data_IF_281447311635
#
_entry.id   IF_281447311635
#
_cell.length_a   1.000
_cell.length_b   1.000
_cell.length_c   1.000
_cell.angle_alpha   90.00
_cell.angle_beta   90.00
_cell.angle_gamma   90.00
#
_symmetry.space_group_name_H-M   'P 1'
#
loop_
_entity.id
_entity.type
_entity.pdbx_description
1 polymer ?
#
# COMPACT_ATOMS: atom_id res chain seq x y z
N UNK A 1 -18.19 17.27 0.44
CA UNK A 1 -16.56 16.47 0.92
C UNK A 1 -16.00 18.40 1.28
N UNK A 2 -16.10 18.88 2.95
CA UNK A 2 -15.36 19.99 3.70
C UNK A 2 -14.28 18.78 4.39
N UNK A 3 -13.26 18.72 4.18
CA UNK A 3 -12.24 18.46 5.19
C UNK A 3 -12.01 19.40 6.39
N UNK A 4 -11.93 19.31 7.39
CA UNK A 4 -11.49 20.45 8.19
C UNK A 4 -10.22 20.53 8.26
N UNK A 5 -9.42 21.45 8.67
CA UNK A 5 -8.30 21.64 8.68
C UNK A 5 -7.17 20.44 9.35
N UNK A 6 -6.42 19.77 8.81
CA UNK A 6 -5.55 18.66 9.50
C UNK A 6 -4.34 19.64 9.90
N UNK A 7 -4.07 19.47 11.08
CA UNK A 7 -3.39 20.18 11.93
C UNK A 7 -2.20 18.23 11.89
N UNK A 8 -1.47 18.68 10.43
CA UNK A 8 -0.68 17.66 10.78
C UNK A 8 0.97 17.82 10.75
N UNK A 9 2.05 17.43 11.99
CA UNK A 9 3.24 18.13 11.83
C UNK A 9 4.33 16.90 11.80
N UNK A 10 5.14 16.99 10.98
CA UNK A 10 6.33 16.13 10.80
C UNK A 10 7.29 16.42 11.92
N UNK A 11 7.99 15.87 13.01
CA UNK A 11 8.79 16.06 13.59
C UNK A 11 10.58 15.52 13.20
N UNK A 12 11.72 15.47 12.52
CA UNK A 12 12.62 15.02 12.08
C UNK A 12 14.03 15.49 12.72
N UNK A 13 14.33 14.44 13.44
CA UNK A 13 15.60 14.54 14.65
C UNK A 13 17.07 13.46 13.75
N UNK A 14 17.81 14.37 13.37
CA UNK A 14 19.02 13.73 12.65
C UNK A 14 20.54 13.59 13.69
N UNK A 15 21.00 12.60 14.10
CA UNK A 15 22.26 12.98 14.82
C UNK A 15 23.21 12.08 14.08
N UNK A 16 24.69 12.96 13.86
CA UNK A 16 25.76 12.36 12.85
C UNK A 16 26.61 12.83 14.05
N UNK A 17 26.96 11.31 14.32
CA UNK A 17 28.57 11.07 15.33
C UNK A 17 29.71 10.87 14.44
N UNK A 18 30.27 11.79 14.15
CA UNK A 18 31.72 11.19 13.50
C UNK A 18 32.74 11.56 14.39
N UNK A 19 33.78 10.78 14.51
CA UNK A 19 34.90 10.98 15.75
C UNK A 19 35.70 12.30 15.10
N UNK A 20 36.02 13.37 16.30
CA UNK A 20 36.89 14.60 15.57
C UNK A 20 38.25 13.75 14.86
N UNK A 21 38.74 14.61 13.53
CA UNK A 21 39.65 14.67 12.94
C UNK A 21 41.13 14.71 14.54
N UNK A 22 41.53 14.16 14.60
CA UNK A 22 42.75 14.27 15.64
C UNK A 22 43.61 15.38 15.21
N UNK A 23 43.73 16.39 15.79
CA UNK A 23 44.41 17.97 15.69
C UNK A 23 45.66 17.51 15.78
N UNK A 24 46.71 18.70 14.85
CA UNK A 24 47.87 18.38 14.90
C UNK A 24 48.42 20.28 14.41
N UNK A 25 48.67 21.05 15.52
CA UNK A 25 49.48 22.13 15.82
C UNK A 25 48.92 23.31 15.03
N UNK A 26 49.26 24.41 15.68
CA UNK A 26 48.67 25.75 15.20
C UNK A 26 49.62 26.84 14.48
N UNK A 27 48.79 27.51 13.98
CA UNK A 27 49.05 28.87 13.27
C UNK A 27 48.28 29.94 12.51
N UNK A 28 47.32 30.18 12.87
CA UNK A 28 46.87 31.96 12.54
C UNK A 28 45.75 32.59 12.63
N UNK A 29 45.35 33.70 13.52
CA UNK A 29 44.23 34.19 14.20
C UNK A 29 43.89 34.74 12.95
N UNK A 30 42.49 35.12 12.93
CA UNK A 30 41.64 35.97 12.17
C UNK A 30 41.44 37.65 11.92
N UNK A 31 41.49 37.47 10.73
CA UNK A 31 41.33 39.26 10.58
C UNK A 31 40.34 39.25 10.15
N UNK A 32 38.97 40.46 11.11
CA UNK A 32 37.96 40.78 10.74
C UNK A 32 37.53 41.54 9.21
N UNK A 33 36.74 41.00 8.28
CA UNK A 33 36.18 42.33 8.08
C UNK A 33 34.71 41.80 7.35
N UNK A 34 34.03 42.22 8.14
CA UNK A 34 32.45 42.61 7.32
C UNK A 34 32.18 43.01 5.79
N UNK A 35 30.93 42.50 4.90
CA UNK A 35 30.91 42.51 3.62
C UNK A 35 29.53 41.82 3.50
N UNK A 36 28.13 42.71 3.31
CA UNK A 36 27.28 42.00 2.83
C UNK A 36 27.24 42.15 1.57
N UNK A 37 25.69 40.74 1.18
CA UNK A 37 25.01 41.08 0.14
C UNK A 37 25.59 39.83 -1.04
N UNK A 38 24.49 38.71 -1.29
CA UNK A 38 24.24 37.97 -2.52
C UNK A 38 25.22 38.20 -3.44
N UNK A 39 25.43 36.86 -4.18
CA UNK A 39 24.46 36.03 -5.17
C UNK A 39 25.12 34.50 -6.05
N UNK A 40 24.15 33.63 -6.30
CA UNK A 40 24.80 32.47 -6.40
C UNK A 40 25.48 32.29 -7.38
N UNK A 41 26.68 31.45 -7.60
CA UNK A 41 27.41 30.71 -8.17
C UNK A 41 28.58 30.71 -8.01
N UNK A 42 29.10 29.42 -7.65
CA UNK A 42 30.71 29.07 -6.60
C UNK A 42 30.61 27.52 -7.89
N UNK A 43 31.04 27.71 -9.19
CA UNK A 43 31.80 26.95 -9.79
C UNK A 43 33.62 26.95 -8.76
N UNK A 44 33.92 26.19 -8.33
CA UNK A 44 35.24 26.01 -7.67
C UNK A 44 35.19 24.12 -8.58
N UNK A 45 36.48 24.20 -9.42
CA UNK A 45 36.81 23.37 -9.74
C UNK A 45 38.34 23.00 -9.13
N UNK A 46 38.67 22.24 -8.64
CA UNK A 46 39.90 21.55 -7.51
C UNK A 46 40.34 20.54 -8.95
N UNK A 47 41.09 21.08 -9.61
CA UNK A 47 41.74 20.14 -10.49
C UNK A 47 43.23 19.90 -9.29
N UNK A 48 43.66 18.55 -9.78
CA UNK A 48 44.99 17.99 -9.73
C UNK A 48 45.29 17.72 -7.87
N UNK A 49 44.58 16.62 -6.77
CA UNK A 49 45.27 15.63 -6.36
C UNK A 49 45.62 14.80 -6.87
N UNK A 50 47.65 15.31 -6.24
CA UNK A 50 48.29 14.04 -6.65
C UNK A 50 48.66 12.59 -6.69
N UNK A 51 48.38 11.77 -7.62
CA UNK A 51 48.27 10.32 -7.58
C UNK A 51 49.49 9.75 -6.21
N UNK A 52 49.82 10.46 -5.60
CA UNK A 52 50.63 10.00 -4.74
C UNK A 52 49.91 9.79 -3.09
N UNK A 53 48.50 10.58 -3.28
CA UNK A 53 48.19 10.02 -1.17
C UNK A 53 46.91 9.16 -1.98
N UNK A 54 46.37 8.44 -2.68
CA UNK A 54 46.16 7.38 -2.96
C UNK A 54 46.56 6.08 -2.11
N UNK A 55 48.15 6.03 -2.72
CA UNK A 55 48.81 4.96 -1.69
C UNK A 55 48.74 4.58 -0.35
N UNK A 56 48.60 6.26 0.30
CA UNK A 56 48.08 6.20 2.07
C UNK A 56 47.10 6.13 2.43
N UNK A 57 46.22 6.47 1.73
CA UNK A 57 44.25 6.56 1.87
C UNK A 57 43.93 4.71 2.65
N UNK A 58 44.80 3.86 1.56
CA UNK A 58 44.45 2.46 2.09
C UNK A 58 44.18 1.66 3.11
N UNK A 59 44.68 2.44 4.18
CA UNK A 59 45.16 1.86 6.00
C UNK A 59 44.40 2.30 6.99
N UNK A 60 43.48 3.61 6.41
CA UNK A 60 42.68 4.14 7.30
C UNK A 60 41.54 3.59 7.49
N UNK A 61 40.66 3.24 8.62
CA UNK A 61 39.48 3.07 8.87
C UNK A 61 38.34 4.13 9.05
N UNK A 62 37.73 4.50 7.91
CA UNK A 62 36.30 5.59 8.32
C UNK A 62 35.43 5.04 9.04
N UNK A 63 34.88 5.16 10.29
CA UNK A 63 33.94 4.79 10.80
C UNK A 63 32.27 5.59 10.65
N UNK A 64 31.32 5.61 10.33
CA UNK A 64 30.22 6.72 10.53
C UNK A 64 29.51 5.85 10.83
N UNK A 65 28.13 6.63 12.36
CA UNK A 65 27.83 6.06 12.93
C UNK A 65 26.11 7.42 12.75
N UNK A 66 25.41 7.08 12.38
CA UNK A 66 23.67 8.01 11.65
C UNK A 66 22.75 7.53 12.78
N UNK A 67 22.53 7.91 13.40
CA UNK A 67 20.91 7.82 14.00
C UNK A 67 19.81 8.88 14.01
N UNK A 68 19.10 8.36 12.89
CA UNK A 68 17.44 9.09 12.51
C UNK A 68 15.90 8.71 13.12
N UNK A 69 15.46 10.10 13.40
CA UNK A 69 14.19 9.56 14.61
C UNK A 69 13.18 10.72 13.21
N UNK A 70 12.15 10.14 13.07
CA UNK A 70 11.25 10.57 12.81
C UNK A 70 9.72 10.74 13.14
N UNK A 71 8.91 10.99 13.38
CA UNK A 71 7.25 10.97 13.82
C UNK A 71 6.50 12.08 13.18
N UNK A 72 5.23 10.99 13.04
CA UNK A 72 4.25 12.25 12.12
C UNK A 72 3.14 11.76 12.50
N UNK A 73 2.21 12.80 12.80
CA UNK A 73 1.08 12.54 13.69
C UNK A 73 -0.15 13.04 12.81
N UNK A 74 -1.18 12.52 13.05
CA UNK A 74 -2.21 12.89 12.18
C UNK A 74 -3.44 13.10 13.10
N UNK A 75 -4.94 13.10 12.99
CA UNK A 75 -6.44 12.67 13.85
C UNK A 75 -6.32 11.58 14.43
N UNK A 76 -5.86 10.44 13.44
CA UNK A 76 -6.72 9.24 13.04
C UNK A 76 -5.06 8.21 13.00
N UNK A 77 -3.72 8.99 12.85
CA UNK A 77 -2.50 8.44 12.71
C UNK A 77 -1.57 8.76 13.29
N UNK A 78 -0.80 7.46 14.05
CA UNK A 78 0.93 8.14 14.67
C UNK A 78 1.79 6.92 13.86
N UNK A 79 2.51 7.46 13.30
CA UNK A 79 3.59 7.20 12.93
C UNK A 79 4.98 7.53 13.31
N UNK A 80 5.98 6.57 13.81
CA UNK A 80 6.92 6.74 14.63
C UNK A 80 8.42 5.81 13.56
N UNK A 81 9.90 6.25 12.82
CA UNK A 81 10.21 5.57 12.54
C UNK A 81 11.75 5.96 12.99
N UNK A 82 12.16 5.00 13.64
CA UNK A 82 13.74 4.84 14.53
C UNK A 82 14.83 4.58 13.36
N UNK A 83 16.08 5.07 12.77
CA UNK A 83 17.09 4.34 12.07
C UNK A 83 17.86 4.90 12.84
N UNK A 84 19.26 3.62 12.44
CA UNK A 84 20.46 3.29 13.40
C UNK A 84 21.40 3.02 11.95
N UNK A 85 22.13 3.85 11.95
CA UNK A 85 22.97 3.17 10.58
C UNK A 85 24.61 2.71 10.93
N UNK A 86 25.31 2.03 10.79
CA UNK A 86 26.35 2.27 10.86
C UNK A 86 27.03 1.78 9.59
N UNK A 87 28.19 2.88 9.12
CA UNK A 87 29.06 2.40 7.64
C UNK A 87 30.26 2.39 8.11
N UNK A 88 30.83 1.50 7.08
CA UNK A 88 32.48 1.29 7.74
C UNK A 88 33.14 1.16 6.23
N UNK A 89 34.28 2.17 5.90
CA UNK A 89 34.93 2.33 4.45
C UNK A 89 36.02 1.69 4.70
N UNK A 90 36.89 1.15 4.28
CA UNK A 90 38.87 0.27 4.39
C UNK A 90 39.42 0.60 2.76
N UNK A 91 39.41 1.58 2.21
CA UNK A 91 40.65 1.33 0.90
C UNK A 91 39.56 1.18 -0.21
N UNK A 92 39.13 0.00 -1.11
CA UNK A 92 37.98 -0.08 -2.04
C UNK A 92 36.94 -1.09 -1.85
N UNK A 93 36.80 -1.15 -0.40
CA UNK A 93 35.67 -1.63 0.40
C UNK A 93 34.84 -0.80 0.95
N UNK A 94 33.39 -1.26 1.17
CA UNK A 94 32.43 -0.30 2.17
C UNK A 94 31.53 -0.95 2.59
N UNK A 95 31.54 -0.74 3.45
CA UNK A 95 30.37 -1.39 4.37
C UNK A 95 29.06 -1.08 4.99
N UNK A 96 27.58 -1.31 4.99
CA UNK A 96 27.07 -0.39 6.12
C UNK A 96 26.09 -1.70 6.52
N UNK A 97 25.46 -1.30 7.39
CA UNK A 97 24.84 -1.89 8.36
C UNK A 97 23.44 -0.73 8.81
N UNK A 98 22.60 -1.27 8.56
CA UNK A 98 20.94 -0.65 9.73
C UNK A 98 20.31 -1.04 9.99
N UNK A 99 19.66 -0.69 11.06
CA UNK A 99 18.40 -0.78 11.87
C UNK A 99 17.24 -0.50 11.35
N UNK A 100 16.53 -0.20 11.52
CA UNK A 100 14.96 0.33 11.41
C UNK A 100 14.17 -0.49 12.40
N UNK A 101 13.29 0.98 13.21
CA UNK A 101 12.09 0.44 14.45
C UNK A 101 11.12 1.87 13.80
N UNK A 102 10.26 0.83 13.46
CA UNK A 102 9.11 1.54 12.64
C UNK A 102 7.88 1.36 14.10
N UNK A 103 6.62 2.25 13.94
CA UNK A 103 5.63 2.07 14.91
C UNK A 103 4.68 2.60 14.12
N UNK A 104 3.50 1.67 14.05
CA UNK A 104 2.26 2.53 13.85
C UNK A 104 1.30 2.33 14.38
N UNK A 105 0.15 3.94 14.72
CA UNK A 105 -0.94 3.50 15.51
C UNK A 105 -2.11 3.58 14.93
N UNK A 106 -2.99 3.14 14.06
CA UNK A 106 -4.37 3.80 13.20
C UNK A 106 -5.26 2.80 13.79
N UNK A 107 -6.45 3.88 13.61
CA UNK A 107 -7.98 3.87 13.75
C UNK A 107 -8.27 3.71 12.73
N UNK A 108 -8.14 2.17 12.70
CA UNK A 108 -9.17 1.89 11.15
C UNK A 108 -10.86 2.28 11.76
N UNK A 109 -10.95 2.54 10.39
CA UNK A 109 -12.22 3.14 10.38
C UNK A 109 -13.05 2.69 8.61
N UNK A 110 -13.71 1.81 8.93
CA UNK A 110 -14.60 1.15 7.53
C UNK A 110 -15.09 2.24 6.74
N UNK A 111 -14.89 1.90 5.16
CA UNK A 111 -15.05 2.84 4.21
C UNK A 111 -16.89 3.12 4.22
N UNK A 112 -17.35 4.16 4.00
CA UNK A 112 -18.79 3.89 3.79
C UNK A 112 -19.27 2.57 3.26
N UNK A 113 -19.27 2.69 2.28
CA UNK A 113 -19.29 1.22 1.42
C UNK A 113 -18.72 0.09 1.92
N UNK A 114 -18.22 -0.07 3.21
CA UNK A 114 -17.30 -1.08 3.88
C UNK A 114 -18.93 -1.55 4.87
N UNK A 115 -19.47 -3.02 4.34
CA UNK A 115 -20.31 -3.12 5.15
C UNK A 115 -20.19 -4.38 6.22
N UNK A 116 -18.90 -5.03 6.47
CA UNK A 116 -18.60 -5.93 7.17
C UNK A 116 -17.33 -5.42 8.13
N UNK A 117 -16.86 -3.93 8.31
CA UNK A 117 -15.92 -4.08 8.64
C UNK A 117 -16.38 -3.14 10.30
N UNK A 118 -15.88 -2.88 10.76
CA UNK A 118 -16.05 -2.43 12.61
C UNK A 118 -14.58 -1.43 12.78
N UNK A 119 -15.23 -0.53 13.77
CA UNK A 119 -14.10 0.83 13.82
C UNK A 119 -13.31 0.08 14.71
N UNK A 120 -11.51 -0.31 14.93
CA UNK A 120 -10.87 -0.88 15.74
C UNK A 120 -9.46 -0.20 15.46
N UNK A 121 -8.95 0.24 16.72
CA UNK A 121 -7.43 0.76 17.04
C UNK A 121 -6.29 -0.31 16.44
N UNK A 122 -5.29 -0.53 15.74
CA UNK A 122 -4.66 -1.74 15.01
C UNK A 122 -3.11 -0.66 15.37
N UNK A 123 -2.41 -1.38 16.30
CA UNK A 123 -1.25 -0.84 17.12
C UNK A 123 -0.05 -1.82 16.03
N UNK A 124 0.72 -1.47 15.11
CA UNK A 124 2.08 -2.14 14.79
C UNK A 124 3.36 -2.35 14.74
N UNK A 125 4.21 -2.91 15.10
CA UNK A 125 5.79 -2.62 14.69
C UNK A 125 6.29 -3.02 13.59
N UNK A 126 7.17 -2.33 13.15
CA UNK A 126 8.40 -2.98 12.15
C UNK A 126 9.70 -3.03 12.81
N UNK A 127 10.40 -4.31 12.51
CA UNK A 127 11.84 -4.30 13.00
C UNK A 127 12.72 -4.71 11.47
N UNK A 128 13.40 -3.71 11.11
CA UNK A 128 14.07 -4.12 9.90
C UNK A 128 15.95 -4.19 10.06
N UNK A 129 16.82 -5.47 9.88
CA UNK A 129 18.01 -5.36 9.28
C UNK A 129 18.20 -5.00 7.86
N UNK A 130 19.07 -4.52 7.88
CA UNK A 130 20.04 -4.26 6.36
C UNK A 130 20.83 -4.33 6.33
N UNK A 131 21.97 -5.02 5.63
CA UNK A 131 23.70 -5.20 5.32
C UNK A 131 24.03 -4.99 3.99
N UNK A 132 25.03 -4.16 3.40
CA UNK A 132 25.18 -3.82 2.34
C UNK A 132 27.23 -3.74 1.92
N UNK A 133 27.42 -4.10 0.77
CA UNK A 133 28.40 -4.13 0.43
C UNK A 133 28.60 -3.46 -1.27
N UNK A 134 30.11 -2.34 -1.18
CA UNK A 134 30.61 -1.83 -2.25
C UNK A 134 31.99 -2.51 -2.37
N UNK A 135 32.46 -3.34 -3.24
CA UNK A 135 33.06 -3.21 -3.40
C UNK A 135 33.79 -2.98 -4.87
N UNK A 136 35.22 -1.98 -4.84
CA UNK A 136 35.58 -1.27 -6.22
C UNK A 136 36.52 -2.43 -6.10
N UNK A 137 36.77 -3.06 -7.74
CA UNK A 137 37.56 -3.86 -8.47
C UNK A 137 38.21 -3.20 -8.58
N UNK A 138 38.48 -2.43 -9.59
CA UNK A 138 39.17 -1.92 -10.24
C UNK A 138 38.36 -0.28 -10.83
N UNK A 139 38.93 0.79 -11.59
CA UNK A 139 38.18 2.17 -12.08
C UNK A 139 38.01 1.36 -13.81
N UNK A 140 37.20 0.90 -13.65
CA UNK A 140 35.32 1.06 -13.64
C UNK A 140 34.43 0.45 -12.78
N UNK A 141 34.75 -0.86 -12.72
CA UNK A 141 33.73 -1.77 -12.12
C UNK A 141 33.60 -1.78 -10.29
N UNK A 142 32.54 -1.57 -10.13
CA UNK A 142 32.28 -1.95 -8.70
C UNK A 142 30.92 -2.85 -8.42
N UNK A 143 31.78 -4.18 -7.32
CA UNK A 143 30.85 -4.67 -7.00
C UNK A 143 29.68 -4.51 -5.61
N UNK A 144 28.24 -4.78 -5.85
CA UNK A 144 27.48 -4.40 -4.98
C UNK A 144 26.58 -5.29 -4.62
N UNK A 145 26.33 -5.81 -3.08
CA UNK A 145 25.64 -6.97 -2.63
C UNK A 145 25.26 -5.91 -1.45
N UNK A 146 23.57 -6.85 -1.28
CA UNK A 146 22.88 -5.94 -0.40
C UNK A 146 22.14 -6.91 0.37
N UNK A 147 21.76 -7.00 1.69
CA UNK A 147 20.85 -8.16 2.08
C UNK A 147 19.96 -7.87 3.72
N UNK A 148 19.01 -8.46 3.61
CA UNK A 148 18.10 -8.07 4.75
C UNK A 148 16.95 -8.90 5.25
N UNK A 149 16.46 -8.46 6.34
CA UNK A 149 15.46 -9.07 6.68
C UNK A 149 14.95 -8.39 7.58
N UNK A 150 13.43 -8.46 7.87
CA UNK A 150 12.37 -7.57 8.22
C UNK A 150 10.88 -8.57 8.84
N UNK A 151 10.58 -7.97 10.07
CA UNK A 151 9.71 -8.46 10.76
C UNK A 151 8.54 -7.34 10.82
N UNK A 152 6.98 -7.07 10.70
CA UNK A 152 6.26 -6.14 10.84
C UNK A 152 5.65 -5.95 8.96
N UNK A 153 4.78 -4.74 9.46
CA UNK A 153 3.86 -4.24 8.03
C UNK A 153 4.58 -3.25 7.50
N UNK A 154 5.14 -2.94 6.29
CA UNK A 154 6.05 -1.98 5.35
C UNK A 154 5.80 -0.78 5.81
N UNK A 155 4.52 -0.56 5.96
CA UNK A 155 3.17 0.59 5.74
C UNK A 155 2.03 0.53 6.74
N UNK A 156 1.56 1.88 7.26
CA UNK A 156 0.49 1.57 7.73
C UNK A 156 -0.58 1.25 7.11
N UNK A 157 -0.69 1.38 5.59
CA UNK A 157 -1.94 0.93 4.68
C UNK A 157 -1.47 -0.88 4.40
N UNK A 158 -0.50 -1.33 4.17
CA UNK A 158 -0.27 -2.70 4.78
C UNK A 158 -1.26 -3.21 5.92
N UNK A 159 -1.35 -2.80 6.60
CA UNK A 159 -1.70 -3.28 8.39
C UNK A 159 -3.72 -2.44 7.90
N UNK A 160 -3.65 -1.81 7.49
CA UNK A 160 -4.80 -0.97 7.44
C UNK A 160 -5.52 -2.72 6.52
N UNK A 161 -5.00 -2.37 5.56
CA UNK A 161 -5.36 -3.44 4.47
C UNK A 161 -5.94 -4.58 4.92
N UNK A 162 -4.69 -5.60 6.03
CA UNK A 162 -4.74 -6.68 6.97
C UNK A 162 -6.46 -6.88 7.66
N UNK A 163 -5.79 -5.74 8.07
CA UNK A 163 -7.00 -5.14 8.95
C UNK A 163 -8.83 -5.96 8.37
N UNK A 164 -8.73 -4.75 6.90
CA UNK A 164 -10.02 -5.05 6.12
C UNK A 164 -9.76 -6.56 5.84
N UNK A 165 -9.50 -6.85 5.28
CA UNK A 165 -9.19 -8.42 4.80
C UNK A 165 -9.37 -9.22 5.99
N UNK A 166 -8.57 -9.56 7.25
CA UNK A 166 -9.14 -9.99 8.57
C UNK A 166 -10.75 -9.98 9.37
N UNK A 167 -11.31 -8.82 8.92
CA UNK A 167 -12.66 -8.45 9.18
C UNK A 167 -13.54 -9.18 7.94
N UNK A 168 -13.44 -9.02 6.79
CA UNK A 168 -14.10 -9.63 6.10
C UNK A 168 -14.27 -10.83 5.30
N UNK A 169 -12.70 -11.99 6.22
CA UNK A 169 -11.82 -12.78 5.54
C UNK A 169 -12.52 -13.93 6.28
N UNK A 170 -12.19 -13.67 7.38
CA UNK A 170 -11.09 -14.51 8.91
C UNK A 170 -12.27 -15.90 8.96
N UNK A 171 -14.02 -15.45 8.56
CA UNK A 171 -15.05 -16.76 8.77
C UNK A 171 -14.85 -17.64 8.12
N UNK A 172 -13.89 -17.38 6.64
CA UNK A 172 -13.75 -18.73 5.67
C UNK A 172 -12.43 -19.79 6.16
N UNK A 173 -12.89 -21.22 6.26
CA UNK A 173 -11.89 -21.92 6.45
C UNK A 173 -10.99 -21.96 6.21
N UNK A 174 -10.58 -21.45 4.63
CA UNK A 174 -9.73 -21.32 3.90
C UNK A 174 -8.58 -19.73 4.09
N UNK A 175 -8.84 -19.10 5.01
CA UNK A 175 -7.95 -17.50 5.55
C UNK A 175 -7.11 -17.70 6.05
N UNK A 176 -6.13 -17.27 5.53
CA UNK A 176 -4.60 -17.10 6.53
C UNK A 176 -4.52 -15.86 6.64
N UNK A 177 -4.02 -15.65 8.25
CA UNK A 177 -3.79 -14.46 8.63
C UNK A 177 -2.58 -14.00 7.89
N UNK A 178 -2.11 -12.74 7.51
CA UNK A 178 -0.94 -12.12 7.32
C UNK A 178 -0.09 -12.67 7.85
N UNK A 179 1.08 -12.63 7.37
CA UNK A 179 2.57 -13.19 8.07
C UNK A 179 3.62 -11.70 7.19
N UNK A 180 3.84 -10.71 8.30
CA UNK A 180 4.30 -9.70 7.59
C UNK A 180 5.90 -9.61 7.78
N UNK A 181 6.35 -11.00 7.28
CA UNK A 181 7.94 -10.71 7.23
C UNK A 181 8.45 -11.05 6.22
N UNK A 182 9.50 -10.92 6.07
CA UNK A 182 10.35 -11.05 4.67
C UNK A 182 11.74 -10.88 4.72
N UNK A 183 12.37 -10.84 3.52
CA UNK A 183 13.90 -10.75 3.13
C UNK A 183 14.24 -10.92 2.08
N UNK A 184 15.66 -10.46 1.45
CA UNK A 184 16.03 -9.58 0.52
C UNK A 184 17.21 -10.12 0.50
N UNK A 185 17.63 -9.76 -0.42
CA UNK A 185 19.26 -10.31 -1.06
C UNK A 185 19.34 -10.10 -2.41
N UNK A 186 20.28 -8.78 -3.00
CA UNK A 186 20.55 -8.26 -4.02
C UNK A 186 22.34 -8.69 -4.54
N UNK A 187 22.26 -8.98 -5.20
CA UNK A 187 24.04 -8.40 -5.69
C UNK A 187 23.91 -7.70 -7.79
N UNK A 188 24.90 -6.91 -7.34
CA UNK A 188 24.93 -6.24 -9.06
C UNK A 188 26.23 -5.64 -9.42
N UNK A 189 26.61 -5.30 -10.44
CA UNK A 189 27.31 -4.33 -11.04
C UNK A 189 27.60 -3.01 -11.32
N UNK A 190 28.68 -2.29 -11.18
CA UNK A 190 28.26 -0.84 -11.60
C UNK A 190 29.36 -0.64 -11.90
N UNK A 191 29.59 0.06 -13.34
CA UNK A 191 30.89 0.26 -14.40
C UNK A 191 30.48 1.82 -14.70
N UNK A 192 31.42 2.43 -14.44
CA UNK A 192 31.57 3.68 -14.46
C UNK A 192 32.88 4.37 -15.89
N UNK A 193 31.98 4.15 -16.83
CA UNK A 193 32.54 4.13 -18.41
C UNK A 193 33.32 5.57 -18.71
N UNK A 194 32.47 7.33 -18.30
CA UNK A 194 32.98 8.04 -17.81
C UNK A 194 33.14 8.36 -16.57
N UNK A 195 34.17 8.91 -15.69
CA UNK A 195 34.46 9.17 -14.21
C UNK A 195 33.29 10.10 -13.81
N UNK A 196 32.84 10.00 -12.85
CA UNK A 196 31.54 10.72 -12.37
C UNK A 196 30.28 11.40 -12.95
N UNK A 197 30.41 11.14 -14.77
CA UNK A 197 29.31 11.77 -15.72
C UNK A 197 28.36 10.35 -15.81
N UNK A 198 28.91 9.09 -16.25
CA UNK A 198 28.26 8.10 -17.04
C UNK A 198 28.95 6.95 -16.60
N UNK A 199 27.56 5.88 -16.08
CA UNK A 199 27.68 4.96 -15.37
C UNK A 199 26.62 3.66 -15.97
N UNK A 200 26.80 2.77 -15.76
CA UNK A 200 25.85 1.64 -16.05
C UNK A 200 25.91 0.70 -14.73
N UNK A 201 24.13 0.35 -14.37
CA UNK A 201 24.74 -0.46 -13.12
C UNK A 201 23.57 -1.24 -13.36
N UNK A 202 23.75 -2.82 -13.48
CA UNK A 202 22.80 -3.73 -13.17
C UNK A 202 22.61 -4.48 -12.18
N UNK A 203 21.63 -4.66 -11.41
CA UNK A 203 21.60 -5.54 -9.94
C UNK A 203 20.10 -6.60 -10.54
N UNK A 204 20.80 -8.13 -9.81
CA UNK A 204 19.65 -8.69 -9.86
C UNK A 204 19.01 -8.75 -8.15
N UNK A 205 17.95 -9.05 -7.96
CA UNK A 205 17.48 -8.91 -6.61
C UNK A 205 16.42 -10.24 -6.27
N UNK A 206 16.54 -10.50 -5.02
CA UNK A 206 15.76 -12.03 -4.66
C UNK A 206 14.83 -11.14 -3.44
N UNK A 207 13.55 -10.99 -3.54
CA UNK A 207 12.61 -10.47 -2.60
C UNK A 207 11.61 -11.64 -2.29
N UNK A 208 11.71 -12.37 -0.96
CA UNK A 208 10.77 -12.96 -0.61
C UNK A 208 9.80 -12.19 0.64
N UNK A 209 8.71 -12.13 -0.03
CA UNK A 209 7.76 -10.60 0.54
C UNK A 209 5.98 -11.90 0.92
N UNK A 210 5.86 -12.72 2.44
CA UNK A 210 5.19 -13.46 2.10
C UNK A 210 3.65 -12.45 2.23
N UNK A 211 3.19 -11.24 2.50
CA UNK A 211 1.98 -10.92 2.03
C UNK A 211 1.29 -10.94 0.87
N UNK A 212 2.34 -10.26 0.11
CA UNK A 212 2.06 -10.19 -1.27
C UNK A 212 2.07 -11.95 -1.83
N UNK A 213 2.21 -12.93 -1.53
CA UNK A 213 1.97 -14.19 -1.96
C UNK A 213 0.47 -14.94 -1.11
N UNK A 214 0.82 -14.41 -0.15
CA UNK A 214 -0.66 -14.30 0.73
C UNK A 214 -1.86 -14.07 0.23
N UNK A 215 -2.33 -12.63 -0.31
CA UNK A 215 -3.25 -12.03 -0.61
C UNK A 215 -3.34 -12.98 -2.57
N UNK A 216 -2.40 -13.47 -3.00
CA UNK A 216 -2.42 -14.10 -4.70
C UNK A 216 -2.98 -15.66 -4.28
N UNK A 217 -3.02 -16.28 -2.97
CA UNK A 217 -3.53 -17.59 -2.59
C UNK A 217 -4.71 -17.43 -1.97
N UNK A 218 -4.97 -16.46 -1.18
CA UNK A 218 -6.86 -16.65 -0.35
C UNK A 218 -7.29 -16.74 -1.84
N UNK A 219 -7.48 -16.20 -3.01
CA UNK A 219 -8.07 -16.13 -3.78
C UNK A 219 -8.17 -17.91 -4.95
N UNK A 220 -8.06 -18.65 -4.36
CA UNK A 220 -7.65 -20.14 -5.14
C UNK A 220 -9.05 -20.90 -4.76
N UNK A 221 -9.77 -20.50 -3.73
CA UNK A 221 -10.36 -21.56 -2.84
C UNK A 221 -11.95 -21.05 -2.60
N UNK A 222 -12.84 -22.33 -2.87
CA UNK A 222 -14.45 -22.60 -2.52
C UNK A 222 -15.29 -22.81 -3.66
N UNK A 223 -16.04 -23.36 -3.51
CA UNK A 223 -17.30 -24.18 -5.22
C UNK A 223 -18.37 -23.07 -4.89
N UNK A 224 -18.88 -23.65 -5.88
CA UNK A 224 -20.15 -23.02 -6.74
C UNK A 224 -22.00 -23.22 -6.23
N UNK A 225 -22.05 -23.95 -4.51
CA UNK A 225 -23.18 -24.31 -4.05
C UNK A 225 -23.85 -23.74 -3.87
N UNK A 226 -23.60 -21.78 -3.59
CA UNK A 226 -24.52 -20.89 -2.72
C UNK A 226 -25.82 -20.51 -3.74
N UNK A 227 -25.75 -20.61 -4.97
CA UNK A 227 -27.01 -19.89 -5.60
C UNK A 227 -28.59 -20.78 -6.07
N UNK A 228 -28.81 -21.80 -5.86
CA UNK A 228 -30.15 -22.19 -5.26
C UNK A 228 -30.47 -21.45 -4.93
N UNK A 229 -31.01 -20.79 -3.82
CA UNK A 229 -31.55 -19.91 -3.09
C UNK A 229 -32.10 -18.61 -3.91
N UNK A 230 -31.53 -18.73 -5.09
CA UNK A 230 -32.22 -17.33 -6.37
C UNK A 230 -32.95 -17.88 -7.15
N UNK A 231 -32.90 -19.30 -7.42
CA UNK A 231 -33.23 -20.09 -8.69
C UNK A 231 -35.36 -19.37 -8.77
N UNK A 232 -35.62 -19.71 -7.66
CA UNK A 232 -37.44 -19.23 -8.32
C UNK A 232 -38.14 -18.13 -8.54
N UNK A 233 -37.04 -17.36 -7.43
CA UNK A 233 -37.95 -15.62 -7.51
C UNK A 233 -37.70 -15.06 -8.89
N UNK A 234 -37.61 -15.37 -10.22
CA UNK A 234 -37.59 -14.54 -11.09
C UNK A 234 -38.85 -14.78 -12.54
N UNK A 235 -39.41 -15.60 -12.16
CA UNK A 235 -40.85 -16.38 -13.13
C UNK A 235 -41.77 -15.82 -13.06
N UNK A 236 -41.88 -14.63 -12.41
CA UNK A 236 -43.03 -13.93 -11.25
C UNK A 236 -43.24 -12.35 -12.74
N UNK A 237 -42.05 -12.71 -13.35
CA UNK A 237 -41.53 -11.17 -13.76
C UNK A 237 -41.86 -11.45 -15.68
N UNK A 238 -42.46 -12.91 -15.80
CA UNK A 238 -42.41 -12.77 -17.11
C UNK A 238 -43.93 -13.43 -17.45
N UNK A 239 -44.85 -13.14 -18.61
CA UNK A 239 -45.79 -13.51 -18.79
C UNK A 239 -45.88 -15.20 -18.54
N UNK A 240 -46.53 -16.05 -17.45
CA UNK A 240 -46.36 -17.68 -17.23
C UNK A 240 -47.21 -18.31 -18.82
N UNK A 241 -48.10 -17.75 -19.28
CA UNK A 241 -49.10 -18.37 -20.29
C UNK A 241 -49.65 -17.21 -21.40
N UNK A 242 -50.08 -17.69 -22.45
CA UNK A 242 -50.66 -16.69 -23.43
C UNK A 242 -49.58 -15.87 -24.45
N UNK A 243 -50.53 -14.94 -25.53
CA UNK A 243 -49.55 -14.88 -26.78
C UNK A 243 -48.18 -14.19 -26.41
N UNK A 244 -47.95 -13.75 -25.45
CA UNK A 244 -46.85 -13.07 -24.97
C UNK A 244 -45.75 -14.17 -23.84
N UNK A 245 -46.17 -15.14 -24.09
CA UNK A 245 -45.36 -16.07 -23.05
C UNK A 245 -43.85 -15.70 -23.11
N UNK A 246 -43.34 -15.65 -21.67
CA UNK A 246 -41.86 -15.58 -21.65
C UNK A 246 -41.46 -14.08 -22.32
N UNK A 247 -42.36 -13.30 -22.20
CA UNK A 247 -42.62 -11.87 -22.40
C UNK A 247 -42.30 -10.92 -21.11
N UNK A 248 -41.93 -9.95 -21.33
CA UNK A 248 -41.39 -8.90 -19.72
C UNK A 248 -42.77 -8.40 -19.65
N UNK A 249 -43.16 -8.49 -18.23
CA UNK A 249 -44.31 -7.56 -17.73
C UNK A 249 -43.44 -6.13 -17.42
N UNK A 250 -44.35 -5.43 -18.35
CA UNK A 250 -44.13 -3.72 -18.59
C UNK A 250 -44.53 -2.81 -16.80
N UNK A 251 -45.05 -3.32 -16.27
CA UNK A 251 -45.58 -2.82 -15.06
C UNK A 251 -44.86 -3.41 -13.66
N UNK A 252 -44.04 -4.66 -14.17
CA UNK A 252 -42.83 -4.83 -12.97
C UNK A 252 -41.41 -4.13 -13.21
N UNK A 253 -41.30 -3.16 -14.06
CA UNK A 253 -40.60 -2.28 -14.44
C UNK A 253 -39.41 -1.38 -13.39
N UNK A 254 -38.55 -1.25 -13.49
CA UNK A 254 -37.79 -0.58 -12.45
C UNK A 254 -38.79 0.98 -12.79
N UNK A 255 -38.36 1.55 -11.49
CA UNK A 255 -38.71 2.73 -10.84
C UNK A 255 -37.78 4.05 -11.31
N UNK A 256 -38.26 5.13 -11.76
CA UNK A 256 -37.30 5.57 -12.79
C UNK A 256 -36.66 6.28 -11.06
N UNK A 257 -35.44 6.60 -11.30
CA UNK A 257 -34.17 7.35 -10.62
C UNK A 257 -35.03 8.79 -10.19
N UNK A 258 -34.93 9.21 -9.31
CA UNK A 258 -35.45 11.02 -9.34
C UNK A 258 -34.61 11.47 -10.24
N UNK A 259 -34.65 13.13 -10.61
CA UNK A 259 -34.09 13.64 -11.47
C UNK A 259 -32.89 14.25 -11.27
N UNK A 260 -32.08 14.00 -10.01
CA UNK A 260 -30.81 14.36 -9.59
C UNK A 260 -30.18 12.86 -8.83
N UNK A 261 -30.02 12.08 -9.26
CA UNK A 261 -29.47 10.31 -8.92
C UNK A 261 -28.52 10.81 -7.79
N UNK A 262 -27.41 12.03 -8.10
CA UNK A 262 -26.33 11.65 -7.74
C UNK A 262 -26.41 12.47 -6.23
N UNK A 263 -27.52 12.96 -5.91
CA UNK A 263 -28.10 13.60 -4.50
C UNK A 263 -28.53 12.46 -3.50
N UNK A 264 -28.94 11.44 -3.72
CA UNK A 264 -29.00 10.23 -3.21
C UNK A 264 -27.68 9.35 -3.22
N UNK A 265 -26.36 9.47 -3.99
CA UNK A 265 -25.05 8.67 -3.70
C UNK A 265 -24.52 9.67 -2.69
N UNK A 266 -24.87 10.89 -2.00
CA UNK A 266 -24.67 11.75 -1.38
C UNK A 266 -25.43 11.62 0.07
N UNK A 267 -26.12 10.25 0.13
CA UNK A 267 -26.67 10.68 1.13
C UNK A 267 -26.12 9.43 2.15
N UNK A 268 -25.89 9.78 3.29
CA UNK A 268 -25.49 8.52 4.64
C UNK A 268 -25.94 7.55 4.54
N UNK A 269 -28.16 7.69 4.93
CA UNK A 269 -29.16 7.20 5.00
C UNK A 269 -29.45 5.98 3.98
N UNK A 270 -29.20 6.81 2.50
CA UNK A 270 -28.46 5.68 1.19
C UNK A 270 -28.34 4.40 1.45
N UNK A 271 -27.21 4.69 2.26
CA UNK A 271 -26.05 4.00 2.13
C UNK A 271 -26.12 2.79 2.93
N UNK A 272 -26.92 3.65 4.10
CA UNK A 272 -27.25 2.73 5.17
C UNK A 272 -28.55 1.45 4.82
N UNK A 273 -29.45 1.99 4.21
CA UNK A 273 -30.35 1.52 3.50
C UNK A 273 -30.01 -0.23 2.31
N UNK A 274 -29.00 0.50 1.47
CA UNK A 274 -28.45 -0.14 0.44
C UNK A 274 -27.32 -1.73 1.58
N UNK A 275 -26.97 -1.26 2.62
CA UNK A 275 -26.55 -2.12 3.19
C UNK A 275 -27.20 -2.94 4.09
N UNK A 276 -27.96 -2.70 4.20
CA UNK A 276 -29.25 -3.67 4.93
C UNK A 276 -29.89 -4.48 3.35
N UNK A 277 -29.86 -4.16 2.55
CA UNK A 277 -30.10 -4.87 1.55
C UNK A 277 -29.24 -5.99 0.88
N UNK A 278 -28.21 -5.23 0.85
CA UNK A 278 -26.67 -6.01 0.64
C UNK A 278 -26.29 -7.28 1.35
N UNK A 279 -26.54 -6.67 2.33
CA UNK A 279 -26.63 -7.91 3.94
C UNK A 279 -27.56 -9.31 3.72
N UNK A 280 -28.44 -8.58 3.12
CA UNK A 280 -29.58 -10.08 2.22
C UNK A 280 -29.00 -10.75 1.47
N UNK A 281 -28.07 -10.52 0.87
CA UNK A 281 -27.65 -11.47 -0.31
C UNK A 281 -26.68 -12.44 0.09
N UNK A 282 -26.63 -13.48 -0.10
CA UNK A 282 -25.69 -14.55 0.18
C UNK A 282 -24.61 -14.14 0.01
N UNK A 283 -23.29 -14.15 1.27
CA UNK A 283 -22.20 -13.75 1.19
C UNK A 283 -21.01 -13.70 -0.07
N UNK A 284 -20.95 -14.62 -0.64
CA UNK A 284 -20.59 -15.19 -2.13
C UNK A 284 -21.27 -13.92 -2.81
N UNK A 285 -22.48 -13.62 -3.10
CA UNK A 285 -23.14 -13.02 -4.39
C UNK A 285 -22.77 -11.49 -4.00
N UNK A 286 -22.93 -11.82 -2.92
CA UNK A 286 -22.65 -10.01 -1.94
C UNK A 286 -21.39 -9.45 -2.17
N UNK A 287 -20.55 -10.03 -2.10
CA UNK A 287 -18.79 -10.50 -2.25
C UNK A 287 -18.49 -9.83 -4.20
N UNK A 288 -19.04 -10.78 -4.82
CA UNK A 288 -18.86 -10.65 -6.02
C UNK A 288 -19.62 -9.49 -7.04
N UNK A 289 -20.52 -8.90 -6.49
CA UNK A 289 -20.66 -8.03 -6.55
C UNK A 289 -20.46 -6.42 -6.14
N UNK A 290 -20.06 -6.30 -5.05
CA UNK A 290 -18.89 -6.20 -4.38
C UNK A 290 -17.36 -5.25 -5.30
N UNK A 291 -17.18 -6.37 -5.60
CA UNK A 291 -15.49 -6.74 -6.22
C UNK A 291 -15.41 -5.94 -7.41
N UNK A 292 -16.88 -6.40 -8.23
CA UNK A 292 -17.24 -5.76 -9.66
C UNK A 292 -17.46 -4.56 -9.88
N UNK A 293 -18.56 -3.97 -8.97
CA UNK A 293 -19.16 -2.79 -8.81
C UNK A 293 -18.70 -1.94 -8.20
N UNK A 294 -18.38 -2.39 -6.80
CA UNK A 294 -17.53 -0.68 -6.07
C UNK A 294 -16.22 -0.88 -6.56
N UNK A 295 -15.70 -2.15 -6.42
CA UNK A 295 -13.95 -2.31 -6.28
C UNK A 295 -13.33 -1.62 -7.94
N UNK A 296 -14.62 -1.86 -8.69
CA UNK A 296 -14.36 -2.20 -10.26
C UNK A 296 -13.14 -3.41 -10.85
N UNK A 297 -12.73 -4.26 -10.17
CA UNK A 297 -12.19 -5.62 -10.41
C UNK A 297 -12.49 -6.16 -11.93
N UNK A 298 -11.82 -6.32 -12.49
CA UNK A 298 -11.88 -6.69 -14.29
C UNK A 298 -12.09 -8.23 -13.51
N UNK A 299 -13.48 -8.42 -15.14
CA UNK A 299 -14.30 -9.80 -14.67
C UNK A 299 -12.71 -11.69 -14.58
N UNK A 300 -12.41 -11.17 -15.58
CA UNK A 300 -10.85 -12.00 -15.21
C UNK A 300 -10.38 -11.92 -14.24
N UNK A 301 -10.19 -11.08 -13.48
CA UNK A 301 -9.25 -11.16 -12.12
C UNK A 301 -10.08 -11.35 -11.24
N UNK A 302 -11.60 -11.55 -11.11
CA UNK A 302 -12.38 -11.93 -10.35
C UNK A 302 -12.86 -13.29 -10.56
N UNK A 303 -12.78 -13.73 -11.75
CA UNK A 303 -12.88 -15.15 -12.05
C UNK A 303 -11.77 -15.61 -11.55
N UNK A 304 -10.38 -15.47 -11.61
CA UNK A 304 -9.10 -15.64 -10.75
C UNK A 304 -9.56 -15.74 -9.69
N UNK A 305 -9.47 -14.71 -8.92
CA UNK A 305 -9.92 -14.12 -7.31
C UNK A 305 -10.75 -15.12 -6.39
N UNK A 306 -11.92 -16.04 -7.20
CA UNK A 306 -12.54 -16.40 -6.55
C UNK A 306 -12.69 -18.02 -7.06
N UNK A 307 -12.19 -18.90 -7.91
CA UNK A 307 -12.14 -19.82 -8.60
C UNK A 307 -13.59 -19.96 -9.18
N UNK A 308 -13.82 -19.03 -10.32
CA UNK A 308 -15.81 -19.00 -10.72
C UNK A 308 -15.18 -19.21 -11.86
N UNK A 309 -16.41 -19.27 -12.80
CA UNK A 309 -16.09 -19.73 -14.51
C UNK A 309 -16.68 -17.93 -14.70
N UNK A 310 -16.44 -17.73 -15.96
CA UNK A 310 -17.23 -16.36 -16.50
C UNK A 310 -18.57 -16.21 -16.39
N UNK A 311 -19.08 -17.63 -16.87
CA UNK A 311 -20.72 -17.91 -16.87
C UNK A 311 -21.01 -17.65 -15.44
N UNK A 312 -20.54 -18.51 -14.51
CA UNK A 312 -20.89 -18.00 -13.72
C UNK A 312 -21.36 -16.80 -12.73
N UNK A 313 -19.76 -16.14 -12.60
CA UNK A 313 -19.44 -14.55 -12.61
C UNK A 313 -20.98 -13.69 -12.65
N UNK A 314 -21.29 -14.03 -14.71
CA UNK A 314 -22.48 -13.21 -15.32
C UNK A 314 -23.71 -13.45 -14.12
N UNK A 315 -24.30 -15.06 -14.04
CA UNK A 315 -25.48 -15.44 -13.92
C UNK A 315 -25.46 -14.83 -11.85
N UNK A 316 -24.47 -14.72 -11.37
CA UNK A 316 -24.17 -14.09 -9.98
C UNK A 316 -24.58 -12.93 -9.33
N UNK A 317 -23.81 -12.08 -10.69
CA UNK A 317 -23.60 -10.34 -10.94
C UNK A 317 -25.22 -10.20 -11.83
N UNK A 318 -25.95 -10.85 -12.13
CA UNK A 318 -27.40 -10.69 -12.63
C UNK A 318 -28.60 -10.98 -11.18
N UNK A 319 -27.94 -11.85 -10.77
CA UNK A 319 -29.35 -12.46 -9.65
C UNK A 319 -28.87 -11.41 -8.46
N UNK A 320 -27.43 -10.87 -8.00
CA UNK A 320 -27.28 -9.48 -6.97
C UNK A 320 -28.08 -8.10 -7.06
N UNK A 321 -27.82 -7.76 -8.84
CA UNK A 321 -28.45 -6.58 -9.20
C UNK A 321 -29.60 -6.97 -8.83
N UNK A 322 -30.75 -7.81 -9.36
CA UNK A 322 -31.88 -8.15 -9.22
C UNK A 322 -32.78 -8.07 -7.65
N UNK A 323 -31.71 -8.67 -6.76
CA UNK A 323 -32.58 -8.85 -5.43
C UNK A 323 -31.85 -7.47 -4.45
N UNK A 324 -30.81 -6.80 -5.08
CA UNK A 324 -30.61 -5.21 -4.64
C UNK A 324 -31.67 -4.45 -5.25
N UNK A 325 -31.79 -4.59 -6.09
CA UNK A 325 -33.18 -4.08 -6.72
C UNK A 325 -34.19 -3.79 -6.12
N UNK A 326 -34.46 -5.24 -5.71
CA UNK A 326 -35.72 -5.51 -5.40
C UNK A 326 -36.39 -4.84 -3.86
N UNK A 327 -34.62 -5.01 -3.05
CA UNK A 327 -34.73 -4.42 -1.64
C UNK A 327 -34.50 -3.09 -1.48
N UNK A 328 -34.14 -2.43 -2.42
CA UNK A 328 -33.86 -0.52 -2.84
C UNK A 328 -35.46 -0.23 -3.20
N UNK A 329 -36.35 -0.75 -4.47
CA UNK A 329 -37.39 -0.61 -4.49
C UNK A 329 -38.36 -0.39 -3.01
N UNK A 330 -38.33 -1.65 -2.63
CA UNK A 330 -39.18 -1.71 -1.22
C UNK A 330 -38.80 -0.83 -0.11
N UNK A 331 -37.39 -0.59 -0.02
CA UNK A 331 -36.81 0.35 1.47
C UNK A 331 -36.31 1.26 1.05
N UNK A 332 -35.83 2.21 -0.19
CA UNK A 332 -35.81 3.23 -0.50
C UNK A 332 -36.59 4.22 -1.62
N UNK A 333 -36.88 3.24 -2.64
CA UNK A 333 -37.54 4.07 -3.99
C UNK A 333 -39.28 3.88 -3.69
N UNK A 334 -39.80 3.31 -2.72
CA UNK A 334 -41.56 3.08 -2.82
C UNK A 334 -41.60 3.92 -1.27
N UNK A 335 -40.69 3.81 -0.51
CA UNK A 335 -40.90 4.82 0.47
C UNK A 335 -41.36 6.68 0.39
N UNK A 336 -40.53 7.12 -1.06
CA UNK A 336 -40.32 8.54 -1.73
C UNK A 336 -41.24 8.66 -2.80
N UNK A 337 -41.98 7.38 -3.45
CA UNK A 337 -42.88 7.31 -4.50
C UNK A 337 -44.24 7.57 -4.33
N UNK A 338 -43.87 7.54 -2.70
CA UNK A 338 -45.87 7.72 -2.32
C UNK A 338 -45.86 9.02 -1.75
N UNK A 339 -45.77 10.22 -2.34
CA UNK A 339 -46.32 11.88 -2.00
C UNK A 339 -46.19 12.41 -3.07
N UNK A 340 -46.68 12.41 -3.94
CA UNK A 340 -47.46 13.53 -4.86
C UNK A 340 -49.20 13.30 -5.26
#
# INVERSE_FOLDING_TARGET
MIWPPLSSGVISVALLAGEPAEALAPGIQPERQAGEATNSGEVRQSLNAPLRELRTAGLRWNHKAEADFEAMFASDILLTQGTIGYGQSRGPTEWTLSYAHNTFDLDYRPAPFDFLGFDRSVSENRNALQAGLKQRLFAPLTLLGAGGFYDGFADYRSAWLNEYYRQHFSALPEYQEAQPNGQNVSAGLRWEYLPATGFFQAEAGFLKNKIVDHYRKAGRESSFTDLEFLSDEQQERFNPDGPFRDAWIHELGPIEWTPNPGADLDNAEFWKTFHDCAAKLPVKVSRVFLLREMDEVSTDEICALLNITPNNLWVMLHRARMALRRCLEANWFGRRGGKT
#
